data_IF_041453914303
#
_entry.id   IF_041453914303
#
_cell.length_a   1.000
_cell.length_b   1.000
_cell.length_c   1.000
_cell.angle_alpha   90.00
_cell.angle_beta   90.00
_cell.angle_gamma   90.00
#
_symmetry.space_group_name_H-M   'P 1'
#
loop_
_entity.id
_entity.type
_entity.pdbx_description
1 polymer ?
#
# COMPACT_ATOMS: atom_id res chain seq x y z
N UNK A 1 9.68 -7.12 4.33
CA UNK A 1 9.23 -8.57 4.43
C UNK A 1 7.52 -7.89 3.95
N UNK A 2 6.88 -9.28 3.14
CA UNK A 2 5.14 -8.81 2.97
C UNK A 2 5.08 -9.92 4.41
N UNK A 3 3.93 -9.31 5.42
CA UNK A 3 3.35 -9.92 6.50
C UNK A 3 1.63 -9.99 5.83
N UNK A 4 1.95 -11.51 5.76
CA UNK A 4 0.11 -11.45 5.53
C UNK A 4 -0.19 -12.01 6.82
N UNK A 5 -1.58 -11.06 7.31
CA UNK A 5 -1.56 -11.26 8.94
C UNK A 5 -3.44 -11.65 8.33
N UNK A 6 -3.31 -13.52 9.31
CA UNK A 6 -4.23 -14.04 8.89
C UNK A 6 -4.98 -13.89 10.67
N UNK A 7 -6.60 -14.01 9.98
CA UNK A 7 -7.24 -13.88 11.84
C UNK A 7 -7.64 -15.81 12.24
N UNK A 8 -6.39 -15.78 13.10
CA UNK A 8 -6.31 -17.16 14.06
C UNK A 8 -6.48 -18.33 13.75
N UNK A 9 -6.08 -19.55 14.18
CA UNK A 9 -5.37 -19.47 15.27
C UNK A 9 -3.97 -20.38 15.36
N UNK A 10 -2.39 -20.29 15.27
CA UNK A 10 -1.67 -21.28 15.15
C UNK A 10 -0.77 -22.05 15.96
N UNK A 11 -1.65 -23.33 16.04
CA UNK A 11 -1.29 -24.36 16.19
C UNK A 11 -2.53 -25.72 15.91
N UNK A 12 -2.96 -26.03 14.84
CA UNK A 12 -4.39 -26.73 14.39
C UNK A 12 -5.36 -25.25 13.90
N UNK A 13 -4.46 -24.76 13.34
CA UNK A 13 -4.53 -23.60 12.56
C UNK A 13 -5.87 -23.12 11.34
N UNK A 14 -7.05 -23.22 11.65
CA UNK A 14 -8.19 -23.22 10.31
C UNK A 14 -8.44 -21.52 9.80
N UNK A 15 -7.66 -21.35 8.51
CA UNK A 15 -7.33 -20.26 7.79
C UNK A 15 -8.33 -19.80 6.79
N UNK A 16 -9.44 -18.70 7.84
CA UNK A 16 -10.09 -18.47 6.80
C UNK A 16 -9.86 -17.24 5.51
N UNK A 17 -9.99 -18.05 4.36
CA UNK A 17 -9.82 -18.09 3.13
C UNK A 17 -10.71 -16.19 2.59
N UNK A 18 -11.70 -16.32 3.70
CA UNK A 18 -12.04 -15.03 3.01
C UNK A 18 -11.86 -13.50 3.95
N UNK A 19 -10.54 -13.63 5.17
CA UNK A 19 -10.37 -12.51 5.46
C UNK A 19 -8.97 -12.51 5.75
N UNK A 20 -8.09 -12.50 4.27
CA UNK A 20 -6.70 -12.26 4.03
C UNK A 20 -6.47 -10.26 4.01
N UNK A 21 -5.55 -9.89 4.45
CA UNK A 21 -4.72 -9.12 4.16
C UNK A 21 -3.62 -8.90 4.05
N UNK A 22 -3.10 -8.20 3.28
CA UNK A 22 -1.51 -8.12 2.79
C UNK A 22 -0.86 -7.08 3.65
N UNK A 23 0.18 -7.28 4.14
CA UNK A 23 1.27 -5.74 4.34
C UNK A 23 2.26 -5.76 4.53
N UNK A 24 2.97 -4.86 3.34
CA UNK A 24 4.22 -4.88 3.37
C UNK A 24 4.96 -3.28 3.03
N UNK A 25 6.36 -3.42 3.15
CA UNK A 25 6.98 -2.08 3.05
C UNK A 25 8.12 -2.36 1.75
N UNK A 26 8.49 -1.11 1.09
CA UNK A 26 9.52 -0.72 0.27
C UNK A 26 8.85 -2.30 -0.53
N UNK A 27 10.07 -2.92 -1.39
CA UNK A 27 9.70 -4.32 -2.46
C UNK A 27 8.37 -5.00 -1.69
N UNK A 28 8.20 -5.54 -0.31
CA UNK A 28 7.27 -5.96 0.16
C UNK A 28 6.09 -5.05 -0.12
N UNK A 29 5.86 -3.97 -0.06
CA UNK A 29 4.34 -3.07 -0.65
C UNK A 29 4.39 -2.89 -1.98
N UNK A 30 5.49 -3.37 -3.03
CA UNK A 30 5.21 -3.35 -4.26
C UNK A 30 4.62 -5.21 -4.19
N UNK A 31 5.25 -6.22 -3.67
CA UNK A 31 4.69 -7.12 -3.62
C UNK A 31 3.34 -7.25 -3.37
N UNK A 32 2.71 -6.85 -1.97
CA UNK A 32 1.16 -6.66 -1.32
C UNK A 32 1.10 -5.83 -2.65
N UNK A 33 0.83 -4.72 -3.40
CA UNK A 33 0.18 -4.08 -4.23
C UNK A 33 0.10 -4.87 -5.86
N UNK A 34 0.75 -5.66 -6.10
CA UNK A 34 1.10 -6.89 -6.94
C UNK A 34 0.00 -7.57 -6.81
N UNK A 35 0.29 -7.99 -5.67
CA UNK A 35 -1.01 -9.49 -5.01
C UNK A 35 -2.46 -8.75 -5.21
N UNK A 36 -2.23 -7.38 -4.88
CA UNK A 36 -4.06 -7.04 -5.63
C UNK A 36 -4.55 -6.63 -6.30
N UNK A 37 -3.41 -6.52 -7.59
CA UNK A 37 -4.20 -5.87 -8.82
C UNK A 37 -3.75 -7.08 -9.51
N UNK A 38 -3.09 -8.26 -9.26
CA UNK A 38 -3.26 -9.21 -10.50
C UNK A 38 -3.34 -10.76 -10.01
N UNK A 39 -3.52 -10.76 -8.60
CA UNK A 39 -3.76 -12.32 -7.95
C UNK A 39 -4.70 -12.47 -7.61
N UNK A 40 -5.80 -11.27 -7.15
CA UNK A 40 -7.01 -11.51 -6.80
C UNK A 40 -7.79 -12.12 -7.55
N UNK A 41 -8.31 -12.47 -8.81
CA UNK A 41 -8.89 -13.20 -9.69
C UNK A 41 -8.93 -14.38 -8.97
N UNK A 42 -7.14 -14.79 -9.21
CA UNK A 42 -6.74 -16.16 -9.36
C UNK A 42 -6.48 -17.17 -8.44
N UNK A 43 -6.16 -16.17 -7.25
CA UNK A 43 -5.84 -16.93 -6.30
C UNK A 43 -6.90 -17.69 -5.36
N UNK A 44 -6.73 -18.54 -4.98
CA UNK A 44 -7.58 -19.25 -3.60
C UNK A 44 -7.58 -18.73 -2.48
N UNK A 45 -7.35 -17.09 -2.17
CA UNK A 45 -7.90 -16.70 -1.03
C UNK A 45 -7.82 -15.37 -1.54
N UNK A 46 -9.16 -14.82 -1.36
CA UNK A 46 -9.63 -13.10 -1.00
C UNK A 46 -9.18 -12.72 -0.58
N UNK A 47 -8.17 -11.38 -0.66
CA UNK A 47 -7.81 -10.15 0.21
C UNK A 47 -8.65 -9.48 0.15
N UNK A 48 -8.55 -9.04 1.89
CA UNK A 48 -9.86 -7.97 1.72
C UNK A 48 -9.36 -6.49 2.10
N UNK A 49 -8.18 -6.69 2.03
CA UNK A 49 -7.17 -5.17 2.20
C UNK A 49 -5.93 -5.34 2.12
N UNK A 50 -5.45 -4.51 1.58
CA UNK A 50 -3.62 -4.29 2.03
C UNK A 50 -2.78 -2.79 2.46
N UNK A 51 -1.84 -3.35 2.76
CA UNK A 51 -0.86 -2.08 3.12
C UNK A 51 0.20 -2.19 2.49
N UNK A 52 0.27 -0.66 2.08
CA UNK A 52 1.49 -0.39 0.91
C UNK A 52 2.50 0.80 1.74
N UNK A 53 3.82 0.64 2.52
CA UNK A 53 4.03 1.23 2.64
C UNK A 53 6.01 1.84 2.02
N UNK A 54 5.89 3.25 1.52
CA UNK A 54 7.66 3.48 1.02
C UNK A 54 7.46 2.67 -0.20
N UNK A 55 7.06 2.17 -0.91
CA UNK A 55 6.94 1.51 -1.88
C UNK A 55 6.92 2.16 -3.68
N UNK A 56 8.25 1.47 -4.36
CA UNK A 56 7.85 1.58 -6.16
C UNK A 56 7.02 0.98 -6.33
N UNK A 57 5.60 1.02 -7.08
CA UNK A 57 4.58 0.57 -7.68
C UNK A 57 4.70 0.09 -9.20
N UNK A 58 5.70 0.31 -9.60
CA UNK A 58 5.96 0.54 -11.56
C UNK A 58 7.24 0.13 -10.84
N UNK A 59 7.65 -1.11 -12.65
CA UNK A 59 8.65 -2.18 -12.78
C UNK A 59 9.35 -1.48 -14.13
N UNK A 60 10.79 -1.18 -14.16
CA UNK A 60 11.74 -1.17 -15.46
C UNK A 60 11.73 0.13 -16.02
N UNK A 61 11.25 0.25 -17.15
CA UNK A 61 11.33 2.06 -17.93
C UNK A 61 10.35 2.38 -17.27
N UNK A 62 9.15 2.18 -16.45
CA UNK A 62 8.26 2.66 -15.93
C UNK A 62 8.34 3.73 -14.72
N UNK A 63 9.36 2.62 -14.22
CA UNK A 63 10.08 2.78 -12.72
C UNK A 63 11.39 4.14 -13.08
N UNK A 64 12.18 3.92 -14.19
CA UNK A 64 13.21 4.69 -14.88
C UNK A 64 13.12 6.34 -14.16
N UNK A 65 12.33 7.20 -14.27
CA UNK A 65 12.37 8.83 -13.61
C UNK A 65 11.93 8.53 -12.40
N UNK A 66 12.05 7.69 -11.73
CA UNK A 66 11.13 7.76 -10.24
C UNK A 66 12.21 6.87 -9.06
N UNK A 67 13.70 6.47 -9.72
CA UNK A 67 14.84 6.69 -9.17
C UNK A 67 15.37 7.75 -8.30
N UNK A 68 14.80 9.08 -9.06
CA UNK A 68 15.47 10.09 -8.74
C UNK A 68 16.79 10.00 -9.66
N UNK A 69 17.68 9.20 -10.34
CA UNK A 69 18.79 8.60 -10.63
C UNK A 69 19.56 7.75 -9.89
N UNK A 70 19.39 7.46 -8.26
CA UNK A 70 19.67 6.35 -7.82
C UNK A 70 20.40 4.95 -8.74
N UNK A 71 21.62 5.29 -8.85
CA UNK A 71 22.35 4.23 -9.76
C UNK A 71 22.28 2.69 -9.04
N UNK A 72 21.94 2.56 -8.10
CA UNK A 72 22.43 1.72 -7.09
C UNK A 72 21.12 1.26 -7.18
N UNK A 73 20.09 1.81 -7.08
CA UNK A 73 18.47 1.43 -7.15
C UNK A 73 18.04 0.83 -8.25
N UNK A 74 18.45 1.58 -9.30
CA UNK A 74 17.97 0.81 -10.64
C UNK A 74 18.75 -0.62 -10.58
N UNK A 75 19.80 -0.50 -10.43
CA UNK A 75 20.31 -2.01 -10.17
C UNK A 75 19.92 -3.00 -9.68
N UNK A 76 19.29 -2.50 -8.61
CA UNK A 76 18.52 -3.57 -7.91
C UNK A 76 17.27 -4.34 -8.42
N UNK A 77 16.74 -2.76 -8.98
CA UNK A 77 15.60 -3.18 -9.29
C UNK A 77 15.75 -4.19 -10.86
N UNK A 78 16.55 -3.62 -11.57
CA UNK A 78 16.81 -4.36 -12.59
C UNK A 78 17.33 -6.09 -12.87
N UNK A 79 18.00 -6.02 -11.45
CA UNK A 79 18.44 -7.73 -10.80
C UNK A 79 16.98 -8.23 -10.41
N UNK A 80 16.35 -7.60 -9.68
CA UNK A 80 15.21 -8.23 -9.50
C UNK A 80 14.10 -8.57 -10.87
N UNK A 81 13.89 -8.00 -11.95
CA UNK A 81 13.10 -8.26 -12.76
C UNK A 81 13.76 -8.60 -14.39
N UNK A 82 15.08 -8.64 -14.01
CA UNK A 82 15.37 -8.89 -15.39
C UNK A 82 15.50 -8.40 -16.56
N UNK A 83 16.56 -8.24 -17.15
CA UNK A 83 16.42 -7.27 -19.03
C UNK A 83 15.17 -6.98 -19.62
N UNK A 84 14.23 -7.89 -19.56
CA UNK A 84 13.10 -8.32 -20.27
C UNK A 84 12.50 -7.32 -19.67
N UNK A 85 11.60 -7.85 -18.33
CA UNK A 85 10.99 -6.31 -17.95
C UNK A 85 11.63 -5.03 -17.54
N UNK A 86 12.85 -5.03 -17.43
CA UNK A 86 13.37 -3.83 -17.00
C UNK A 86 13.85 -2.57 -18.92
N UNK A 87 13.46 -3.49 -20.05
CA UNK A 87 14.16 -2.65 -20.96
C UNK A 87 12.85 -2.67 -21.78
N UNK A 88 11.96 -3.72 -21.63
CA UNK A 88 10.31 -3.79 -22.64
C UNK A 88 9.73 -3.30 -21.66
N UNK A 89 9.01 -1.75 -22.59
CA UNK A 89 7.80 -0.89 -21.97
C UNK A 89 6.51 -1.35 -21.42
N UNK A 90 6.17 -2.63 -22.90
CA UNK A 90 4.92 -3.45 -22.10
C UNK A 90 5.03 -4.48 -21.36
N UNK A 91 6.05 -5.53 -21.57
CA UNK A 91 6.77 -6.35 -20.16
C UNK A 91 6.59 -5.56 -18.29
N UNK A 92 7.61 -4.44 -18.63
CA UNK A 92 7.55 -3.75 -17.68
C UNK A 92 5.56 -3.65 -17.05
N UNK A 93 4.97 -2.83 -18.12
CA UNK A 93 3.61 -2.53 -17.72
C UNK A 93 2.56 -3.70 -17.13
N UNK A 94 2.79 -5.17 -17.93
CA UNK A 94 2.41 -6.07 -16.97
C UNK A 94 2.75 -6.64 -15.58
N UNK A 95 3.91 -6.18 -14.90
CA UNK A 95 4.30 -6.17 -13.53
C UNK A 95 3.88 -5.10 -13.04
N UNK A 96 3.49 -3.65 -13.15
CA UNK A 96 3.88 -2.73 -12.83
C UNK A 96 2.36 -2.65 -12.06
N UNK A 97 2.02 -2.44 -10.51
CA UNK A 97 0.92 -2.04 -9.73
C UNK A 97 0.14 -0.97 -10.17
N UNK A 98 1.22 0.23 -10.52
CA UNK A 98 0.27 1.43 -10.99
C UNK A 98 -0.22 0.97 -12.16
N UNK A 99 -0.43 0.35 -13.01
CA UNK A 99 -0.92 0.10 -14.09
C UNK A 99 -2.54 -0.76 -14.20
N UNK A 100 -2.56 -1.32 -13.12
CA UNK A 100 -3.82 -2.14 -12.85
C UNK A 100 -4.45 -2.13 -11.21
N UNK A 101 -4.25 -0.42 -10.73
CA UNK A 101 -5.23 -0.44 -9.44
C UNK A 101 -7.00 -0.74 -9.67
N UNK A 102 -7.12 -0.43 -10.25
CA UNK A 102 -8.77 -0.53 -11.15
C UNK A 102 -9.31 -1.70 -10.63
N UNK A 103 -7.94 -3.00 -10.46
CA UNK A 103 -8.52 -4.43 -10.20
C UNK A 103 -8.14 -4.50 -8.49
N UNK A 104 -8.32 -3.51 -7.91
CA UNK A 104 -8.21 -3.98 -6.20
C UNK A 104 -8.99 -4.27 -5.63
N UNK A 105 -10.05 -4.92 -5.20
CA UNK A 105 -11.82 -5.27 -4.93
C UNK A 105 -11.37 -5.10 -3.50
N UNK A 106 -9.77 -4.94 -2.56
CA UNK A 106 -9.96 -4.95 -1.36
C UNK A 106 -9.60 -3.37 -0.95
N UNK A 107 -10.14 -2.91 0.31
CA UNK A 107 -9.25 -1.59 1.11
C UNK A 107 -7.82 -1.48 0.60
N UNK A 108 -7.66 -0.06 0.42
CA UNK A 108 -6.08 -0.05 0.31
C UNK A 108 -5.57 0.70 1.85
N UNK A 109 -4.17 0.54 1.99
CA UNK A 109 -3.79 1.37 2.95
C UNK A 109 -2.20 2.36 2.20
N UNK A 110 -2.36 3.13 1.87
CA UNK A 110 -0.88 3.65 1.40
C UNK A 110 -0.27 5.04 2.38
N UNK A 111 1.21 4.22 2.50
CA UNK A 111 1.79 5.30 3.54
C UNK A 111 3.50 5.67 3.30
N UNK A 112 3.46 6.77 3.08
CA UNK A 112 4.69 7.33 2.59
C UNK A 112 5.85 8.95 3.59
N UNK A 113 6.46 8.76 3.21
CA UNK A 113 7.57 9.62 3.39
C UNK A 113 7.49 10.60 2.89
N UNK A 114 7.43 11.84 2.76
CA UNK A 114 7.08 13.03 1.78
C UNK A 114 8.42 13.15 1.26
N UNK A 115 9.86 13.21 2.22
CA UNK A 115 11.16 13.05 1.58
C UNK A 115 11.93 12.12 1.21
N UNK A 116 11.16 11.10 0.95
CA UNK A 116 11.94 9.64 0.76
C UNK A 116 12.90 9.65 -0.44
N UNK A 117 14.07 9.43 -0.53
CA UNK A 117 14.99 10.00 -1.43
C UNK A 117 14.90 8.33 -2.15
N UNK A 118 14.24 7.23 -1.60
CA UNK A 118 14.35 5.83 -2.81
C UNK A 118 13.49 5.60 -3.73
N UNK A 119 12.50 5.67 -2.96
CA UNK A 119 11.39 5.78 -3.21
C UNK A 119 10.38 7.09 -3.46
N UNK A 120 10.84 8.08 -4.06
CA UNK A 120 9.80 9.12 -4.63
C UNK A 120 7.79 9.15 -3.95
N UNK A 121 8.12 9.74 -3.34
CA UNK A 121 6.20 9.93 -2.79
C UNK A 121 5.04 10.59 -3.90
N UNK A 122 5.71 11.31 -5.01
CA UNK A 122 4.70 11.08 -6.03
C UNK A 122 4.61 9.87 -6.62
N UNK A 123 5.48 8.07 -6.30
CA UNK A 123 4.97 7.61 -6.84
C UNK A 123 3.39 7.15 -6.46
N UNK A 124 3.81 6.95 -4.99
CA UNK A 124 2.26 6.86 -4.07
C UNK A 124 1.22 7.49 -4.62
N UNK A 125 1.73 8.90 -4.64
CA UNK A 125 0.41 9.91 -5.41
C UNK A 125 -0.10 9.26 -6.34
N UNK A 126 0.52 9.17 -7.30
CA UNK A 126 -0.13 8.59 -8.42
C UNK A 126 -0.75 6.90 -8.04
N UNK A 127 0.17 6.20 -7.23
CA UNK A 127 -1.56 4.87 -7.42
C UNK A 127 -2.29 5.28 -6.76
N UNK A 128 -2.20 6.18 -5.64
CA UNK A 128 -3.59 6.53 -4.70
C UNK A 128 -4.76 7.31 -5.85
N UNK A 129 -4.33 8.05 -6.85
CA UNK A 129 -4.92 8.78 -7.88
C UNK A 129 -5.58 7.43 -8.37
N UNK A 130 -4.84 6.76 -9.09
CA UNK A 130 -5.58 5.90 -10.30
C UNK A 130 -6.31 5.03 -9.67
N UNK A 131 -5.95 4.40 -8.29
CA UNK A 131 -7.05 3.58 -7.25
C UNK A 131 -8.12 4.97 -6.44
N UNK A 132 -7.98 6.11 -6.98
CA UNK A 132 -9.36 6.91 -6.25
C UNK A 132 -10.21 7.02 -7.01
N UNK A 133 -9.42 6.99 -8.97
CA UNK A 133 -10.13 7.28 -10.19
C UNK A 133 -10.96 6.21 -10.15
N UNK A 134 -10.67 4.79 -9.90
CA UNK A 134 -11.35 3.60 -10.77
C UNK A 134 -12.42 3.22 -8.73
N UNK A 135 -12.61 3.86 -7.83
CA UNK A 135 -13.10 3.56 -6.72
C UNK A 135 -13.80 4.78 -6.50
N UNK A 136 -13.27 5.69 -6.07
CA UNK A 136 -13.87 6.95 -6.08
C UNK A 136 -15.86 7.05 -6.15
N UNK A 137 -16.49 6.90 -5.88
CA UNK A 137 -18.15 6.15 -5.82
C UNK A 137 -19.32 4.99 -5.47
N UNK A 138 -17.86 4.13 -5.02
CA UNK A 138 -18.50 2.94 -4.26
C UNK A 138 -18.94 3.04 -2.77
N UNK A 139 -20.32 2.82 -2.71
CA UNK A 139 -20.82 2.46 -1.28
C UNK A 139 -19.90 1.18 -0.78
N UNK A 140 -19.59 1.77 0.35
CA UNK A 140 -19.20 0.63 0.99
C UNK A 140 -17.40 0.52 0.91
N UNK A 141 -16.55 1.51 0.45
CA UNK A 141 -14.97 1.79 0.80
C UNK A 141 -14.57 2.28 2.25
N UNK A 142 -15.35 3.23 2.73
CA UNK A 142 -15.67 3.91 4.00
C UNK A 142 -14.18 3.67 4.89
N UNK A 143 -13.23 3.30 4.26
CA UNK A 143 -11.68 2.92 5.14
C UNK A 143 -10.40 2.55 4.66
N UNK A 144 -10.33 2.74 2.66
CA UNK A 144 -9.05 2.99 2.55
C UNK A 144 -8.42 4.61 2.53
N UNK A 145 -7.27 4.63 2.69
CA UNK A 145 -6.67 6.00 2.88
C UNK A 145 -4.90 5.68 3.04
N UNK A 146 -4.40 7.55 2.48
CA UNK A 146 -2.99 7.39 2.08
C UNK A 146 -2.38 8.47 3.06
N UNK A 147 -1.66 8.14 3.90
CA UNK A 147 -1.08 8.67 4.62
C UNK A 147 0.38 9.23 4.39
N UNK A 148 1.08 10.89 4.63
CA UNK A 148 1.63 11.08 4.04
C UNK A 148 2.38 11.82 5.59
N UNK A 149 3.74 11.34 5.52
CA UNK A 149 4.12 12.10 6.53
C UNK A 149 5.11 13.20 6.09
N UNK A 150 5.05 14.42 6.75
CA UNK A 150 6.22 15.64 6.26
C UNK A 150 7.10 15.28 7.25
N UNK A 151 8.80 15.60 6.49
CA UNK A 151 9.69 15.29 7.40
C UNK A 151 10.07 14.14 7.49
N UNK A 152 10.00 12.95 6.81
CA UNK A 152 10.30 11.52 7.11
C UNK A 152 10.83 11.15 5.55
N UNK A 153 11.42 10.26 5.32
CA UNK A 153 11.94 9.39 4.46
C UNK A 153 11.43 8.34 4.25
N UNK A 154 12.16 7.55 3.41
CA UNK A 154 11.98 5.88 3.25
C UNK A 154 11.37 5.19 4.22
N UNK A 155 11.60 5.41 5.70
CA UNK A 155 11.38 5.12 7.14
C UNK A 155 10.80 5.65 6.96
N UNK A 156 9.43 5.74 8.40
CA UNK A 156 9.43 6.65 9.45
C UNK A 156 9.65 6.33 10.30
N UNK A 157 10.52 7.43 11.33
CA UNK A 157 11.52 7.18 12.30
C UNK A 157 11.04 8.31 13.21
N UNK A 158 10.18 9.24 13.21
CA UNK A 158 9.93 10.03 14.61
C UNK A 158 8.79 9.05 15.21
N UNK A 159 9.12 9.16 16.54
CA UNK A 159 8.35 8.66 17.33
C UNK A 159 6.53 9.01 16.78
N UNK A 160 6.42 9.75 17.21
CA UNK A 160 5.02 10.33 17.09
C UNK A 160 4.43 9.65 15.95
N UNK A 161 5.12 9.62 14.51
CA UNK A 161 4.57 9.66 13.07
C UNK A 161 4.77 7.36 13.10
N UNK A 162 5.83 6.84 13.87
CA UNK A 162 5.67 5.57 13.95
C UNK A 162 4.58 5.43 14.58
N UNK A 163 4.08 5.40 15.58
CA UNK A 163 3.01 5.31 16.65
C UNK A 163 1.68 5.70 15.86
N UNK A 164 1.65 6.84 15.47
CA UNK A 164 0.61 7.54 14.05
C UNK A 164 0.39 6.14 13.13
N UNK A 165 1.65 5.99 12.58
CA UNK A 165 1.64 4.96 11.39
C UNK A 165 0.98 3.24 11.61
N UNK A 166 1.53 3.01 13.01
CA UNK A 166 0.93 1.67 13.32
C UNK A 166 -0.18 1.45 14.02
N UNK A 167 -0.83 2.58 14.96
CA UNK A 167 -2.21 2.92 14.76
C UNK A 167 -3.14 2.65 13.58
N UNK A 168 -2.95 3.94 12.58
CA UNK A 168 -3.65 3.31 11.44
C UNK A 168 -3.48 2.51 10.83
N UNK A 169 -2.29 1.47 11.02
CA UNK A 169 -2.60 0.15 10.20
C UNK A 169 -3.30 -0.65 10.93
N UNK A 170 -3.40 -0.71 12.56
CA UNK A 170 -3.61 -1.36 12.88
C UNK A 170 -5.42 -1.18 12.86
N UNK A 171 -5.47 -0.16 13.13
CA UNK A 171 -7.54 0.01 12.93
C UNK A 171 -7.95 -0.21 11.08
N UNK A 172 -6.83 0.21 10.36
CA UNK A 172 -7.36 -0.44 8.74
C UNK A 172 -7.23 -1.89 9.15
N UNK A 173 -6.31 -3.05 9.51
CA UNK A 173 -6.34 -4.22 9.57
C UNK A 173 -7.63 -4.80 10.09
N UNK A 174 -7.88 -4.35 11.35
CA UNK A 174 -9.05 -4.58 12.10
C UNK A 174 -10.22 -4.39 11.25
N UNK A 175 -10.43 -3.64 10.83
CA UNK A 175 -11.90 -3.05 9.85
C UNK A 175 -11.39 -4.27 8.57
N UNK A 176 -10.82 -4.28 7.84
CA UNK A 176 -11.12 -5.51 7.14
C UNK A 176 -10.63 -7.34 7.39
N UNK A 177 -10.19 -7.19 8.34
CA UNK A 177 -10.30 -8.77 9.27
C UNK A 177 -11.71 -8.48 9.86
N UNK A 178 -12.25 -7.67 10.73
CA UNK A 178 -12.89 -8.51 12.08
C UNK A 178 -14.36 -7.55 11.45
N UNK A 179 -14.19 -6.66 10.33
CA UNK A 179 -15.60 -5.35 10.28
C UNK A 179 -16.08 -5.39 11.28
N UNK A 180 -15.14 -4.25 12.11
CA UNK A 180 -15.44 -3.71 13.44
C UNK A 180 -15.82 -1.83 12.70
N UNK A 181 -17.46 -1.37 12.99
CA UNK A 181 -17.30 0.03 12.25
C UNK A 181 -17.16 1.19 13.49
N UNK A 182 -16.90 0.47 14.59
CA UNK A 182 -16.08 1.36 16.04
C UNK A 182 -15.16 1.63 15.95
N UNK A 183 -13.95 1.35 14.69
CA UNK A 183 -12.86 2.02 14.81
C UNK A 183 -12.26 2.92 14.16
N UNK A 184 -12.40 4.41 14.62
CA UNK A 184 -12.56 5.86 13.72
C UNK A 184 -10.74 5.60 13.47
N UNK A 185 -10.44 5.76 12.35
CA UNK A 185 -9.10 5.81 11.86
C UNK A 185 -9.18 7.47 12.30
N UNK A 186 -9.81 8.68 12.40
CA UNK A 186 -9.78 10.04 12.36
C UNK A 186 -9.33 10.22 13.97
N UNK A 187 -9.45 9.51 14.92
CA UNK A 187 -9.22 9.69 16.58
C UNK A 187 -7.99 9.01 16.83
N UNK A 188 -6.99 10.03 16.30
CA UNK A 188 -5.12 9.68 17.28
C UNK A 188 -5.63 9.73 18.12
N UNK A 189 -4.64 8.59 19.38
CA UNK A 189 -4.44 9.19 20.33
C UNK A 189 -3.88 9.39 20.90
N UNK A 190 -3.80 9.99 22.33
CA UNK A 190 -2.56 11.11 22.83
C UNK A 190 -1.16 10.89 22.17
N UNK A 191 -0.89 9.77 22.63
CA UNK A 191 0.37 9.41 22.29
C UNK A 191 0.84 9.29 20.91
N UNK A 192 0.13 9.49 19.85
CA UNK A 192 0.23 9.94 19.03
C UNK A 192 0.05 11.53 18.20
N UNK A 193 -0.61 12.19 18.97
CA UNK A 193 -0.47 13.32 18.65
C UNK A 193 -0.02 14.40 18.17
N UNK A 194 1.16 14.49 18.16
CA UNK A 194 2.36 15.23 18.18
C UNK A 194 2.48 15.37 16.28
N UNK A 195 1.81 13.87 15.63
CA UNK A 195 2.16 13.51 14.27
C UNK A 195 2.16 14.38 12.98
N UNK A 196 3.44 14.02 12.11
CA UNK A 196 3.06 14.84 10.92
C UNK A 196 1.77 14.65 9.81
N UNK A 197 1.73 13.46 10.15
CA UNK A 197 1.18 12.66 9.11
C UNK A 197 -0.74 13.44 8.52
N UNK A 198 -0.50 13.93 6.94
CA UNK A 198 -2.04 14.01 6.20
C UNK A 198 -2.41 13.13 6.32
N UNK A 199 -3.78 12.14 6.47
CA UNK A 199 -4.65 11.53 5.98
C UNK A 199 -5.25 12.01 4.52
N UNK A 200 -5.15 11.07 3.83
CA UNK A 200 -6.23 11.54 2.67
C UNK A 200 -7.21 10.16 2.58
N UNK A 201 -8.53 10.47 2.15
CA UNK A 201 -9.68 9.94 2.39
C UNK A 201 -10.45 9.46 0.93
N UNK A 202 -10.98 8.71 0.34
CA UNK A 202 -11.59 8.45 -0.86
C UNK A 202 -13.00 9.24 -0.09
N UNK A 203 -13.50 10.24 -0.44
CA UNK A 203 -14.39 11.37 -0.45
C UNK A 203 -15.73 10.33 -1.01
N UNK A 204 -16.72 10.58 -0.29
CA UNK A 204 -18.40 10.41 -0.57
C UNK A 204 -18.56 11.18 -1.77
N UNK A 205 -19.09 10.94 -2.88
CA UNK A 205 -19.89 11.74 -3.58
C UNK A 205 -20.98 12.42 -2.57
N UNK A 206 -20.97 13.38 -2.45
CA UNK A 206 -21.96 14.37 -1.47
C UNK A 206 -23.17 14.16 -2.53
N UNK A 207 -23.92 13.39 -1.80
CA UNK A 207 -25.66 13.53 -3.08
C UNK A 207 -25.99 14.94 -3.61
#
# INVERSE_FOLDING_TARGET
>A
AVLAVLAREFDGLVLDPRRVALLGASFGGYCSAFHLCRLGEASPVRFVGGVVVASLLAAGRLSAEQFRGDPLIVRYWRRVFGAEISDDAAAAKKVSPLCHSERIEGRLLVVHGEEDPRCPVEMADRFWRAFEESHGAKEGDGGSAYIRYRGEGHGIRKEENVLHMWWNVEQFLCRCLLGSKDRNLDSVPDFAANHTGVVKRLSKLSE
#
